data_IF_492691330452
#
_entry.id   IF_492691330452
#
_cell.length_a   1.000
_cell.length_b   1.000
_cell.length_c   1.000
_cell.angle_alpha   90.00
_cell.angle_beta   90.00
_cell.angle_gamma   90.00
#
_symmetry.space_group_name_H-M   'P 1'
#
loop_
_entity.id
_entity.type
_entity.pdbx_description
1 polymer ?
#
# COMPACT_ATOMS: atom_id res chain seq x y z
N UNK A 1 34.86 14.34 4.23
CA UNK A 1 33.30 15.07 4.54
C UNK A 1 32.30 14.71 3.50
N UNK A 2 31.34 14.36 3.98
CA UNK A 2 30.29 13.61 3.45
C UNK A 2 29.29 14.70 3.29
N UNK A 3 29.46 15.23 2.04
CA UNK A 3 28.08 16.42 2.11
C UNK A 3 26.81 15.21 1.81
N UNK A 4 25.54 15.82 2.29
CA UNK A 4 24.30 15.15 1.77
C UNK A 4 24.09 15.96 0.37
N UNK A 5 24.41 15.09 -0.92
CA UNK A 5 23.56 15.88 -1.84
C UNK A 5 22.37 15.12 -2.00
N UNK A 6 21.76 16.45 -2.56
CA UNK A 6 20.62 15.91 -3.35
C UNK A 6 20.50 14.84 -3.81
N UNK A 7 19.27 14.15 -3.68
CA UNK A 7 19.27 12.98 -4.85
C UNK A 7 18.70 13.19 -6.08
N UNK A 8 19.12 12.65 -6.59
CA UNK A 8 19.03 13.09 -8.72
C UNK A 8 17.61 12.69 -8.92
N UNK A 9 16.87 12.89 -9.75
CA UNK A 9 15.51 12.81 -9.90
C UNK A 9 15.51 11.40 -10.42
N UNK A 10 16.06 10.89 -11.03
CA UNK A 10 16.88 9.06 -11.25
C UNK A 10 16.26 8.55 -9.91
N UNK A 11 17.24 8.80 -9.08
CA UNK A 11 17.32 8.48 -7.62
C UNK A 11 15.72 8.73 -6.56
N UNK A 12 15.14 9.68 -7.19
CA UNK A 12 13.74 10.13 -6.72
C UNK A 12 12.50 9.30 -7.47
N UNK A 13 12.93 8.72 -8.32
CA UNK A 13 11.94 7.92 -8.90
C UNK A 13 12.30 6.76 -8.51
N UNK A 14 12.80 6.29 -8.07
CA UNK A 14 13.58 4.96 -7.97
C UNK A 14 13.02 4.54 -6.80
N UNK A 15 12.95 5.47 -6.25
CA UNK A 15 12.35 5.55 -4.02
C UNK A 15 11.05 5.05 -4.38
N UNK A 16 10.37 6.25 -5.13
CA UNK A 16 9.21 6.35 -5.28
C UNK A 16 8.32 4.86 -5.58
N UNK A 17 8.98 4.13 -6.73
CA UNK A 17 8.79 3.46 -7.33
C UNK A 17 8.66 1.97 -6.56
N UNK A 18 9.76 2.01 -5.59
CA UNK A 18 10.17 1.00 -4.63
C UNK A 18 8.98 1.08 -3.24
N UNK A 19 9.05 2.38 -2.83
CA UNK A 19 7.89 2.69 -1.93
C UNK A 19 6.18 2.15 -2.91
N UNK A 20 6.01 2.86 -3.99
CA UNK A 20 5.23 2.10 -4.37
C UNK A 20 4.23 0.92 -4.23
N UNK A 21 5.76 0.23 -4.77
CA UNK A 21 5.81 -1.83 -4.54
C UNK A 21 5.59 -1.73 -3.42
N UNK A 22 5.79 -1.54 -2.71
CA UNK A 22 5.62 -1.76 -0.87
C UNK A 22 4.49 -1.22 -0.46
N UNK A 23 3.67 -0.32 -0.89
CA UNK A 23 2.52 -0.46 -0.98
C UNK A 23 1.38 -1.59 -1.16
N UNK A 24 1.76 -1.59 -2.55
CA UNK A 24 0.99 -2.42 -3.24
C UNK A 24 1.00 -3.89 -2.97
N UNK A 25 2.30 -3.92 -2.05
CA UNK A 25 2.34 -5.52 -1.63
C UNK A 25 1.27 -5.66 -0.31
N UNK A 26 1.55 -4.22 0.26
CA UNK A 26 1.02 -4.68 1.77
C UNK A 26 -0.81 -4.13 1.37
N UNK A 27 -1.02 -3.92 0.49
CA UNK A 27 -2.63 -3.76 0.25
C UNK A 27 -2.97 -5.45 -0.52
N UNK A 28 -2.35 -6.12 -0.79
CA UNK A 28 -2.68 -7.20 -1.71
C UNK A 28 -2.50 -8.18 0.03
N UNK A 29 -1.42 -8.18 0.97
CA UNK A 29 -1.58 -8.86 1.88
C UNK A 29 -2.79 -8.97 2.86
N UNK A 30 -3.11 -7.44 3.33
CA UNK A 30 -4.12 -6.87 3.95
C UNK A 30 -5.32 -7.45 3.26
N UNK A 31 -5.47 -7.40 2.33
CA UNK A 31 -7.07 -8.06 1.21
C UNK A 31 -6.93 -9.40 1.44
N UNK A 32 -5.94 -10.20 0.94
CA UNK A 32 -5.70 -11.76 1.35
C UNK A 32 -6.26 -11.82 2.57
N UNK A 33 -5.39 -11.50 3.82
CA UNK A 33 -5.68 -11.74 4.99
C UNK A 33 -7.49 -11.58 5.26
N UNK A 34 -7.81 -10.36 4.72
CA UNK A 34 -9.02 -10.19 4.85
C UNK A 34 -10.31 -11.23 4.49
N UNK A 35 -9.43 -11.95 3.38
CA UNK A 35 -10.42 -12.71 2.42
C UNK A 35 -10.55 -14.37 3.46
N UNK A 36 -9.85 -14.36 4.37
CA UNK A 36 -9.03 -15.77 4.79
C UNK A 36 -9.78 -15.92 5.88
N UNK A 37 -10.28 -14.38 6.58
CA UNK A 37 -10.91 -14.58 8.25
C UNK A 37 -12.47 -14.76 7.51
N UNK A 38 -12.57 -14.10 6.41
CA UNK A 38 -13.85 -14.39 5.85
C UNK A 38 -14.50 -15.49 5.54
N UNK A 39 -14.02 -16.28 4.66
CA UNK A 39 -13.76 -17.60 4.68
C UNK A 39 -13.91 -18.59 6.07
N UNK A 40 -13.18 -17.93 7.24
CA UNK A 40 -12.94 -18.78 8.43
C UNK A 40 -14.54 -18.33 8.94
N UNK A 41 -14.75 -17.23 9.10
CA UNK A 41 -16.13 -16.66 9.61
C UNK A 41 -17.16 -18.08 8.78
N UNK A 42 -17.49 -17.68 7.68
CA UNK A 42 -18.38 -18.51 6.99
C UNK A 42 -18.77 -19.98 7.96
N UNK A 43 -17.70 -20.81 8.21
CA UNK A 43 -17.75 -21.97 8.61
C UNK A 43 -17.71 -22.04 10.48
N UNK A 44 -17.92 -21.08 10.67
CA UNK A 44 -17.98 -21.04 12.14
C UNK A 44 -19.73 -20.72 12.21
N UNK A 45 -19.76 -21.68 13.51
CA UNK A 45 -21.22 -21.95 13.78
C UNK A 45 -22.11 -20.65 14.25
N UNK A 46 -23.22 -20.38 13.84
CA UNK A 46 -23.82 -18.92 14.55
C UNK A 46 -24.30 -18.53 15.67
N UNK A 47 -24.10 -19.46 16.59
CA UNK A 47 -24.29 -19.62 18.18
C UNK A 47 -22.59 -19.02 18.73
N UNK A 48 -21.51 -19.28 18.26
CA UNK A 48 -20.46 -19.14 18.84
C UNK A 48 -20.10 -17.44 18.49
N UNK A 49 -20.66 -16.61 19.59
CA UNK A 49 -20.58 -15.25 19.58
C UNK A 49 -19.09 -14.49 19.64
N UNK A 50 -18.36 -15.40 20.60
CA UNK A 50 -17.36 -14.68 20.87
C UNK A 50 -16.23 -14.96 19.71
N UNK A 51 -16.11 -16.38 18.88
CA UNK A 51 -15.33 -16.53 17.83
C UNK A 51 -16.13 -15.10 16.75
N UNK A 52 -17.30 -15.39 16.85
CA UNK A 52 -17.71 -14.08 15.31
C UNK A 52 -17.44 -12.82 16.07
N UNK A 53 -16.92 -12.15 16.94
CA UNK A 53 -16.64 -11.27 17.18
C UNK A 53 -15.37 -10.83 17.60
N UNK A 54 -14.90 -12.43 17.30
CA UNK A 54 -13.10 -11.64 17.34
C UNK A 54 -12.87 -12.16 15.39
N UNK A 55 -13.33 -12.37 14.96
CA UNK A 55 -13.35 -12.27 13.73
C UNK A 55 -13.44 -11.25 12.90
N UNK A 56 -14.87 -10.76 13.31
CA UNK A 56 -15.72 -9.28 12.83
C UNK A 56 -14.28 -8.27 13.40
N UNK A 57 -13.65 -8.45 14.42
CA UNK A 57 -12.29 -7.34 14.63
C UNK A 57 -11.07 -8.08 13.66
N UNK A 58 -10.95 -9.05 13.94
CA UNK A 58 -9.94 -9.14 12.31
C UNK A 58 -9.84 -8.28 11.38
N UNK A 59 -11.44 -8.72 10.52
CA UNK A 59 -11.82 -8.53 9.15
C UNK A 59 -11.67 -6.90 9.58
N UNK A 60 -11.95 -6.02 10.38
CA UNK A 60 -12.38 -4.59 10.35
C UNK A 60 -10.69 -4.29 10.16
N UNK A 61 -9.87 -5.20 10.81
CA UNK A 61 -8.57 -4.46 10.95
C UNK A 61 -8.08 -4.69 9.76
N UNK A 62 -7.77 -6.00 9.19
CA UNK A 62 -7.33 -6.00 8.03
C UNK A 62 -8.12 -5.51 6.87
N UNK A 63 -9.10 -4.89 6.99
CA UNK A 63 -9.54 -4.02 5.77
C UNK A 63 -9.19 -2.74 5.89
N UNK A 64 -9.32 -2.03 6.90
CA UNK A 64 -8.33 -0.64 7.06
C UNK A 64 -7.01 -0.64 6.82
N UNK A 65 -6.11 -2.16 7.07
CA UNK A 65 -5.00 -1.78 6.96
C UNK A 65 -4.69 -2.00 5.24
N UNK A 66 -5.65 -2.93 4.58
CA UNK A 66 -6.08 -2.31 3.00
C UNK A 66 -6.45 -1.34 2.88
N UNK A 67 -7.55 -0.37 3.41
CA UNK A 67 -7.68 0.89 2.83
C UNK A 67 -6.83 1.95 2.82
N UNK A 68 -6.06 2.05 4.20
CA UNK A 68 -4.64 2.67 4.09
C UNK A 68 -3.75 2.56 3.01
N UNK A 69 -3.13 1.32 2.70
CA UNK A 69 -2.43 1.11 1.80
C UNK A 69 -2.65 1.45 0.56
N UNK A 70 -4.33 1.06 0.09
CA UNK A 70 -4.75 1.48 -1.22
C UNK A 70 -4.47 2.97 -1.16
N UNK A 71 -4.78 4.04 0.14
CA UNK A 71 -4.88 5.56 -0.03
C UNK A 71 -3.10 6.03 -0.28
N UNK A 72 -1.97 5.08 0.05
CA UNK A 72 -1.15 5.06 0.08
C UNK A 72 -0.63 5.12 -1.34
N UNK A 73 -0.66 3.83 -1.72
CA UNK A 73 -0.73 3.74 -3.18
C UNK A 73 -0.42 4.76 -4.20
N UNK A 74 -2.31 5.47 -3.82
CA UNK A 74 -2.46 6.42 -5.07
C UNK A 74 -2.27 7.07 -4.67
N UNK A 75 -1.56 8.41 -2.98
CA UNK A 75 -0.54 8.90 -3.26
C UNK A 75 0.53 9.04 -3.94
N UNK A 76 1.58 7.94 -4.12
CA UNK A 76 2.91 7.67 -4.36
C UNK A 76 2.67 7.36 -6.36
N UNK A 77 1.24 6.83 -6.54
CA UNK A 77 1.05 7.05 -7.76
C UNK A 77 1.11 8.29 -8.41
N UNK A 78 0.66 9.31 -7.75
CA UNK A 78 0.71 10.64 -8.12
C UNK A 78 2.26 11.32 -7.88
N UNK A 79 2.77 10.76 -7.13
CA UNK A 79 3.96 11.43 -6.73
C UNK A 79 5.19 11.02 -7.84
N UNK A 80 4.72 9.95 -8.31
CA UNK A 80 5.65 9.84 -8.96
C UNK A 80 5.41 10.05 -10.77
N UNK A 81 4.17 10.28 -11.03
CA UNK A 81 3.46 10.41 -12.07
C UNK A 81 4.14 12.15 -12.43
N UNK A 82 4.27 12.95 -11.18
CA UNK A 82 5.14 14.37 -11.25
C UNK A 82 6.52 14.45 -11.65
N UNK A 83 7.47 13.20 -10.98
CA UNK A 83 8.63 13.03 -10.97
C UNK A 83 9.20 12.65 -12.32
N UNK A 84 8.05 11.69 -13.38
CA UNK A 84 8.52 11.06 -14.08
C UNK A 84 8.05 12.50 -15.46
N UNK A 85 7.29 13.32 -15.23
CA UNK A 85 6.65 14.30 -15.97
C UNK A 85 7.83 15.29 -16.13
N UNK A 86 8.44 15.46 -14.69
CA UNK A 86 9.14 16.31 -14.37
C UNK A 86 11.04 15.91 -15.39
N UNK A 87 11.09 14.55 -15.06
CA UNK A 87 12.48 13.79 -15.85
C UNK A 87 12.09 14.48 -17.47
N UNK A 88 10.35 14.12 -17.80
CA UNK A 88 10.52 14.05 -18.99
C UNK A 88 10.67 15.75 -19.92
N UNK A 89 10.01 16.37 -19.01
CA UNK A 89 10.27 17.98 -19.77
C UNK A 89 11.99 18.54 -19.23
N UNK A 90 12.67 17.87 -18.41
CA UNK A 90 14.48 18.18 -18.33
C UNK A 90 14.62 17.28 -19.63
N UNK A 91 14.59 16.55 -19.97
CA UNK A 91 14.81 15.96 -20.96
C UNK A 91 14.49 16.13 -22.54
N UNK A 92 13.61 17.06 -22.34
CA UNK A 92 12.87 17.57 -23.71
C UNK A 92 13.65 18.82 -24.00
N UNK A 93 14.08 19.54 -22.80
CA UNK A 93 15.02 20.86 -22.54
C UNK A 93 16.22 20.75 -22.50
N UNK A 94 16.90 19.76 -22.63
CA UNK A 94 18.46 19.41 -22.41
C UNK A 94 19.03 19.27 -23.99
#
# INVERSE_FOLDING_TARGET
MSKKSTPTIDEQIAQKREELTQAQTTQTNAYSEYIKVMKVKSIVDPLETEKLQKLDKLMFKHFTDYQHALEQAKKLEVELGELEAQKYLEDILS
#
